data_IF_754185642926
#
_entry.id   IF_754185642926
#
_cell.length_a   1.000
_cell.length_b   1.000
_cell.length_c   1.000
_cell.angle_alpha   90.00
_cell.angle_beta   90.00
_cell.angle_gamma   90.00
#
_symmetry.space_group_name_H-M   'P 1'
#
loop_
_entity.id
_entity.type
_entity.pdbx_description
1 polymer ?
#
# COMPACT_ATOMS: atom_id res chain seq x y z
N UNK A 1 -42.40 -4.29 10.76
CA UNK A 1 -42.88 -2.97 9.74
C UNK A 1 -42.38 -1.92 10.87
N UNK A 2 -41.19 -0.86 9.98
CA UNK A 2 -40.33 -0.30 9.79
C UNK A 2 -39.04 -0.60 10.72
N UNK A 3 -38.04 -0.85 10.42
CA UNK A 3 -37.04 0.24 10.03
C UNK A 3 -36.49 -0.24 9.20
N UNK A 4 -35.70 0.24 7.66
CA UNK A 4 -35.21 0.51 7.16
C UNK A 4 -34.67 1.68 7.41
N UNK A 5 -33.45 1.90 7.90
CA UNK A 5 -32.63 2.54 7.81
C UNK A 5 -31.15 2.46 6.92
N UNK A 6 -31.35 2.38 5.61
CA UNK A 6 -30.62 2.55 4.42
C UNK A 6 -29.69 3.67 5.34
N UNK A 7 -28.54 3.97 5.77
CA UNK A 7 -27.88 4.87 5.38
C UNK A 7 -26.15 4.35 4.81
N UNK A 8 -26.60 4.01 3.72
CA UNK A 8 -25.40 4.25 2.40
C UNK A 8 -25.35 5.18 1.83
N UNK A 9 -24.84 6.23 2.81
CA UNK A 9 -24.03 7.37 1.94
C UNK A 9 -23.02 7.45 2.26
N UNK A 10 -22.05 6.90 1.24
CA UNK A 10 -20.46 7.13 1.02
C UNK A 10 -20.31 8.89 1.31
N UNK A 11 -19.12 8.66 1.97
CA UNK A 11 -18.98 10.04 2.63
C UNK A 11 -18.88 10.90 0.88
N UNK A 12 -19.25 12.22 1.14
CA UNK A 12 -19.52 12.87 -0.18
C UNK A 12 -17.63 13.70 -0.95
N UNK A 13 -17.46 13.11 0.15
CA UNK A 13 -15.64 13.18 -0.07
C UNK A 13 -15.05 11.76 -1.08
N UNK A 14 -15.53 11.35 -0.37
CA UNK A 14 -14.84 9.77 -0.88
C UNK A 14 -15.62 9.40 -2.51
N UNK A 15 -16.91 9.81 -2.53
CA UNK A 15 -17.72 10.02 -3.54
C UNK A 15 -17.00 11.38 -4.68
N UNK A 16 -16.73 12.06 -4.10
CA UNK A 16 -16.01 12.70 -5.20
C UNK A 16 -14.66 12.40 -5.64
N UNK A 17 -13.64 11.98 -4.70
CA UNK A 17 -12.24 10.73 -5.10
C UNK A 17 -12.64 10.21 -5.96
N UNK A 18 -13.65 9.02 -5.79
CA UNK A 18 -14.12 8.04 -7.11
C UNK A 18 -14.24 8.90 -8.12
N UNK A 19 -15.02 9.98 -8.47
CA UNK A 19 -15.38 10.31 -9.64
C UNK A 19 -13.81 10.82 -10.20
N UNK A 20 -13.14 11.47 -9.86
CA UNK A 20 -11.65 11.99 -10.39
C UNK A 20 -10.80 10.34 -10.19
N UNK A 21 -10.59 9.59 -9.81
CA UNK A 21 -10.43 8.47 -10.26
C UNK A 21 -10.83 7.67 -11.60
N UNK A 22 -12.19 7.43 -11.67
CA UNK A 22 -13.05 7.67 -13.07
C UNK A 22 -12.70 7.98 -13.96
N UNK A 23 -12.10 9.68 -13.86
CA UNK A 23 -12.07 10.07 -15.11
C UNK A 23 -10.53 9.89 -15.26
N UNK A 24 -9.69 9.05 -14.46
CA UNK A 24 -8.06 8.59 -14.93
C UNK A 24 -8.25 7.37 -15.63
N UNK A 25 -9.09 6.86 -15.50
CA UNK A 25 -8.80 5.57 -15.70
C UNK A 25 -8.94 4.91 -16.99
N UNK A 26 -9.70 5.48 -18.12
CA UNK A 26 -10.00 5.67 -19.38
C UNK A 26 -8.38 5.71 -20.02
N UNK A 27 -7.58 6.87 -19.83
CA UNK A 27 -6.24 6.78 -20.18
C UNK A 27 -5.51 6.06 -19.22
N UNK A 28 -5.65 5.98 -18.44
CA UNK A 28 -4.79 4.48 -18.10
C UNK A 28 -4.64 3.39 -18.35
N UNK A 29 -5.71 3.27 -18.82
CA UNK A 29 -6.27 1.67 -19.96
C UNK A 29 -5.11 1.53 -21.39
N UNK A 30 -5.87 3.11 -21.72
CA UNK A 30 -4.93 2.89 -23.38
C UNK A 30 -3.76 3.18 -23.03
N UNK A 31 -3.12 3.90 -22.30
CA UNK A 31 -1.72 3.39 -21.91
C UNK A 31 -1.02 2.17 -21.70
N UNK A 32 -1.63 1.48 -20.72
CA UNK A 32 -1.30 0.04 -20.87
C UNK A 32 -1.57 -1.17 -21.35
N UNK A 33 -2.70 -0.89 -22.52
CA UNK A 33 -3.15 -1.65 -23.35
C UNK A 33 -2.05 -1.56 -24.20
N UNK A 34 -1.15 -0.29 -24.79
CA UNK A 34 -0.25 0.51 -25.55
C UNK A 34 1.09 -0.47 -25.07
N UNK A 35 1.20 -0.55 -23.95
CA UNK A 35 2.25 -1.03 -23.11
C UNK A 35 2.66 -2.38 -23.11
N UNK A 36 1.39 -2.99 -22.51
CA UNK A 36 1.52 -4.21 -21.50
C UNK A 36 0.58 -5.10 -22.36
N UNK A 37 0.24 -5.01 -23.24
CA UNK A 37 -0.95 -6.31 -23.82
C UNK A 37 -1.18 -7.19 -23.32
N UNK A 38 -2.56 -7.40 -22.37
CA UNK A 38 -2.76 -9.15 -21.94
C UNK A 38 -2.38 -8.84 -20.39
N UNK A 39 -2.16 -7.62 -20.20
CA UNK A 39 -1.60 -7.55 -18.13
C UNK A 39 -2.26 -6.33 -17.95
N UNK A 40 -2.87 -6.22 -18.77
CA UNK A 40 -4.02 -4.57 -18.23
C UNK A 40 -4.42 -4.68 -16.39
N UNK A 41 -5.14 -5.36 -16.54
CA UNK A 41 -5.99 -5.82 -14.88
C UNK A 41 -4.46 -5.47 -14.09
N UNK A 42 -3.81 -6.50 -14.14
CA UNK A 42 -2.15 -6.86 -13.10
C UNK A 42 -1.95 -5.44 -12.80
N UNK A 43 -1.20 -4.84 -14.38
CA UNK A 43 -0.26 -3.51 -14.41
C UNK A 43 -1.58 -2.92 -13.59
N UNK A 44 -2.49 -2.11 -13.50
CA UNK A 44 -3.44 -1.28 -13.15
C UNK A 44 -3.40 -1.75 -11.52
N UNK A 45 -3.52 -2.93 -10.70
CA UNK A 45 -3.75 -3.61 -9.81
C UNK A 45 -2.06 -2.63 -8.92
N UNK A 46 -1.25 -3.25 -9.71
CA UNK A 46 -0.08 -2.88 -9.07
C UNK A 46 0.31 -1.21 -9.12
N UNK A 47 0.01 -0.98 -10.06
CA UNK A 47 -0.01 0.71 -10.06
C UNK A 47 -0.78 1.50 -8.70
N UNK A 48 -1.85 0.63 -8.60
CA UNK A 48 -2.91 1.59 -7.63
C UNK A 48 -2.24 1.01 -5.95
N UNK A 49 -2.06 -0.55 -6.10
CA UNK A 49 -1.91 -0.99 -4.74
C UNK A 49 -0.46 -0.62 -4.02
N UNK A 50 0.39 -0.23 -5.01
CA UNK A 50 1.95 0.25 -4.38
C UNK A 50 1.64 1.76 -3.61
N UNK A 51 1.17 2.63 -4.09
CA UNK A 51 1.25 4.10 -3.44
C UNK A 51 0.04 3.58 -2.11
N UNK A 52 -0.55 2.73 -2.41
CA UNK A 52 -2.29 2.62 -1.25
C UNK A 52 -0.80 2.34 -0.17
N UNK A 53 -0.42 1.01 0.06
CA UNK A 53 0.29 0.17 0.95
C UNK A 53 1.63 0.31 1.22
N UNK A 54 2.24 1.38 0.20
CA UNK A 54 3.06 2.49 1.01
C UNK A 54 2.79 3.88 1.96
N UNK A 55 1.54 4.49 1.42
CA UNK A 55 0.77 4.95 2.55
C UNK A 55 0.53 4.94 3.79
N UNK A 56 -0.22 3.31 3.51
CA UNK A 56 -0.63 2.96 5.24
C UNK A 56 0.65 2.29 6.05
N UNK A 57 1.51 2.13 4.99
CA UNK A 57 2.69 1.74 6.03
C UNK A 57 3.92 2.81 6.57
N UNK A 58 3.86 3.82 6.25
CA UNK A 58 3.77 5.29 6.65
C UNK A 58 3.03 5.83 7.33
N UNK A 59 1.73 5.49 7.80
CA UNK A 59 1.26 5.97 8.74
C UNK A 59 1.00 5.09 9.87
N UNK A 60 1.61 3.50 9.62
CA UNK A 60 2.25 3.13 10.58
C UNK A 60 3.39 2.97 11.01
N UNK A 61 3.98 3.30 10.57
CA UNK A 61 5.62 3.48 10.61
C UNK A 61 6.26 2.96 10.49
N UNK A 62 6.15 1.72 9.43
CA UNK A 62 6.71 0.59 9.47
C UNK A 62 6.05 -0.71 10.20
N UNK A 63 5.00 -0.30 10.67
CA UNK A 63 4.14 -1.33 11.73
C UNK A 63 3.31 -2.27 10.79
N UNK A 64 3.55 -3.35 10.45
CA UNK A 64 2.92 -4.17 9.22
C UNK A 64 1.99 -4.50 9.99
N UNK A 65 1.93 -4.92 11.25
CA UNK A 65 0.67 -5.68 12.11
C UNK A 65 -0.70 -4.58 12.08
N UNK A 66 0.05 -3.21 12.55
CA UNK A 66 -1.36 -2.13 12.36
C UNK A 66 -1.43 -1.32 11.06
N UNK A 67 -0.13 -1.63 9.78
CA UNK A 67 -0.93 -1.28 8.38
C UNK A 67 -1.86 -2.58 7.86
N UNK A 68 -2.16 -3.47 8.28
CA UNK A 68 -2.75 -4.67 8.42
C UNK A 68 -4.25 -4.53 8.67
N UNK A 69 -4.12 -4.18 9.96
CA UNK A 69 -5.27 -3.48 10.65
C UNK A 69 -6.18 -2.85 9.93
N UNK A 70 -5.68 -1.73 9.63
CA UNK A 70 -5.61 -0.34 9.04
C UNK A 70 -6.49 -0.32 7.65
N UNK A 71 -5.88 -1.76 6.82
CA UNK A 71 -5.81 -2.02 5.28
C UNK A 71 -7.13 -3.21 5.80
N UNK A 72 -7.65 -3.72 6.69
CA UNK A 72 -8.77 -4.99 6.64
C UNK A 72 -7.48 -6.16 6.50
N UNK A 73 -6.65 -6.43 5.57
CA UNK A 73 -6.14 -7.47 5.31
C UNK A 73 -5.50 -8.31 6.99
N UNK A 74 -5.39 -9.66 6.51
CA UNK A 74 -4.41 -10.52 6.88
C UNK A 74 -3.15 -10.10 6.89
N UNK A 75 -2.15 -10.13 7.97
CA UNK A 75 -0.90 -9.58 8.04
C UNK A 75 -0.29 -10.37 6.94
N UNK A 76 -0.12 -11.60 7.02
CA UNK A 76 0.38 -12.54 5.72
C UNK A 76 0.33 -11.78 4.81
N UNK A 77 -0.92 -11.67 4.21
CA UNK A 77 -1.28 -11.11 2.91
C UNK A 77 -0.52 -9.51 2.66
N UNK A 78 -0.80 -8.67 3.47
CA UNK A 78 0.26 -7.56 3.49
C UNK A 78 1.91 -7.52 3.20
N UNK A 79 2.21 -8.90 3.85
CA UNK A 79 3.62 -9.40 4.03
C UNK A 79 3.67 -9.37 2.39
N UNK A 80 3.13 -10.48 1.70
CA UNK A 80 3.35 -11.20 0.71
C UNK A 80 3.52 -9.81 -0.44
N UNK A 81 1.72 -9.02 -0.17
CA UNK A 81 2.04 -7.87 -1.42
C UNK A 81 3.22 -6.98 -1.28
N UNK A 82 3.67 -6.65 -0.11
CA UNK A 82 4.43 -5.48 0.16
C UNK A 82 5.92 -6.28 -0.65
N UNK A 83 6.38 -6.95 -0.55
CA UNK A 83 7.66 -7.99 -1.02
C UNK A 83 7.61 -8.24 -2.34
N UNK A 84 6.43 -8.23 -3.25
CA UNK A 84 6.01 -8.38 -4.78
C UNK A 84 5.94 -7.20 -4.98
N UNK A 85 5.89 -5.93 -4.31
CA UNK A 85 6.07 -4.58 -4.89
C UNK A 85 7.16 -4.09 -4.17
N UNK A 86 7.73 -4.98 -3.83
CA UNK A 86 9.41 -4.33 -2.94
C UNK A 86 9.55 -2.90 -2.23
N UNK A 87 8.15 -3.06 -1.41
CA UNK A 87 7.96 -1.88 -0.43
C UNK A 87 8.83 -2.10 1.25
N UNK A 88 9.17 -3.22 1.39
CA UNK A 88 9.83 -3.58 2.67
C UNK A 88 11.66 -3.29 2.07
N UNK A 89 11.97 -2.86 3.18
CA UNK A 89 13.74 -2.50 3.48
C UNK A 89 13.81 -3.78 3.22
N UNK A 90 15.16 -4.19 2.80
CA UNK A 90 16.52 -4.77 2.89
C UNK A 90 16.45 -5.19 4.19
N UNK A 91 16.58 -6.12 5.20
CA UNK A 91 17.02 -6.01 6.58
C UNK A 91 18.29 -6.07 6.85
N UNK A 92 19.03 -5.34 6.08
CA UNK A 92 20.59 -5.34 6.25
C UNK A 92 21.25 -4.14 6.35
N UNK A 93 20.13 -3.16 7.70
CA UNK A 93 20.74 -2.19 8.58
C UNK A 93 20.45 -2.39 10.06
N UNK A 94 20.31 -3.73 10.33
CA UNK A 94 20.31 -3.71 11.51
C UNK A 94 21.30 -4.99 12.20
N UNK A 95 22.89 -4.68 11.83
CA UNK A 95 24.07 -5.02 12.42
C UNK A 95 25.23 -4.00 12.00
N UNK A 96 24.68 -3.18 12.49
CA UNK A 96 26.18 -2.19 12.61
C UNK A 96 26.07 -2.28 14.12
N UNK A 97 26.70 -3.27 14.73
CA UNK A 97 26.99 -3.49 16.38
C UNK A 97 28.54 -2.41 16.07
N UNK A 98 27.99 -1.24 17.07
CA UNK A 98 29.50 -0.48 17.95
C UNK A 98 30.78 -1.88 17.89
N UNK A 99 31.75 -1.53 17.65
CA UNK A 99 32.61 -1.96 18.50
C UNK A 99 33.41 -0.65 18.67
N UNK A 100 32.70 -0.35 20.24
CA UNK A 100 33.33 0.64 20.81
C UNK A 100 34.75 0.08 21.49
N UNK A 101 35.81 0.54 20.71
CA UNK A 101 37.28 0.30 21.24
C UNK A 101 37.82 0.76 22.72
N UNK A 102 37.94 -0.18 23.82
CA UNK A 102 38.32 0.13 24.92
C UNK A 102 39.35 -0.46 24.62
N UNK A 103 40.68 -0.04 24.38
CA UNK A 103 42.12 -0.58 24.31
C UNK A 103 42.96 0.62 24.55
N UNK A 104 43.69 0.76 25.46
CA UNK A 104 44.64 1.90 25.83
C UNK A 104 44.05 2.94 26.28
N UNK A 105 44.35 3.56 27.63
CA UNK A 105 45.44 3.94 28.52
C UNK A 105 45.49 3.36 29.99
N UNK A 106 46.60 2.59 30.41
CA UNK A 106 47.13 2.43 31.59
C UNK A 106 48.04 1.81 31.61
#
# INVERSE_FOLDING_TARGET
MMSEEAVSQDSPELSALARLIAEVVPQLVEQLVALRPNRVHREALVLLERPLLAHVLGLARGNQLRAARMLGLNRNTLRKRCRLLQLLPSRSTRRAGTPAAQARLG
#
